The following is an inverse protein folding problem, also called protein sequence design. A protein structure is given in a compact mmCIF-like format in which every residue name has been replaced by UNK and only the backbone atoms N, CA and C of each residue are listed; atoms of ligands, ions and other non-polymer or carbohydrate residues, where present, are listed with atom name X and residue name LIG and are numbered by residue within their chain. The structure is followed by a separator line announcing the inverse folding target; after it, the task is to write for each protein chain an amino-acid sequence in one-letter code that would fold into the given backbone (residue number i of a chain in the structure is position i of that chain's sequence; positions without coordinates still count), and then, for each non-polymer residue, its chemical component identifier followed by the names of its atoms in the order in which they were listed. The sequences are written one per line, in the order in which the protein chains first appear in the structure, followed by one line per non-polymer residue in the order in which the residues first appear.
data_IF_098604350637
#
_entry.id   IF_098604350637
#
_cell.length_a   1.000
_cell.length_b   1.000
_cell.length_c   1.000
_cell.angle_alpha   90.00
_cell.angle_beta   90.00
_cell.angle_gamma   90.00
#
_symmetry.space_group_name_H-M   'P 1'
#
loop_
_entity.id
_entity.type
_entity.pdbx_description
1 polymer ?
#
# COMPACT_ATOMS: atom_id res chain seq x y z
N UNK A 1 53.18 41.85 37.47
CA UNK A 1 52.07 40.21 37.72
C UNK A 1 52.02 39.93 36.54
N UNK A 2 52.97 38.20 36.86
CA UNK A 2 52.00 37.05 35.85
C UNK A 2 51.45 37.41 34.90
N UNK A 3 51.02 36.45 33.84
CA UNK A 3 52.30 35.17 33.37
C UNK A 3 52.49 35.22 31.97
N UNK A 4 53.67 34.40 31.53
CA UNK A 4 54.09 33.18 31.75
C UNK A 4 53.82 31.44 30.68
N UNK A 5 54.33 31.21 30.04
CA UNK A 5 54.17 29.74 29.49
C UNK A 5 53.44 29.89 27.62
N UNK A 6 53.86 29.61 26.53
CA UNK A 6 54.17 28.00 26.75
C UNK A 6 55.17 27.45 25.10
N UNK A 7 56.14 27.63 25.27
CA UNK A 7 57.25 26.79 24.33
C UNK A 7 56.94 25.36 24.53
N UNK A 8 56.64 24.82 23.25
CA UNK A 8 57.10 23.06 23.35
C UNK A 8 57.35 23.00 21.54
N UNK A 9 58.83 22.83 22.10
CA UNK A 9 59.56 22.32 20.85
C UNK A 9 59.22 21.24 20.36
N UNK A 10 59.24 20.93 18.70
CA UNK A 10 58.99 19.51 18.19
C UNK A 10 60.21 18.73 18.24
N UNK A 11 59.59 17.67 18.62
CA UNK A 11 61.28 16.48 18.55
C UNK A 11 60.57 14.84 17.83
N UNK A 12 61.07 15.00 16.69
CA UNK A 12 60.71 13.95 16.14
C UNK A 12 61.41 12.64 16.54
N UNK A 13 61.46 11.37 16.56
CA UNK A 13 61.71 10.17 16.34
C UNK A 13 61.37 8.99 15.52
N UNK A 14 60.66 8.78 15.01
CA UNK A 14 60.61 8.11 13.83
C UNK A 14 61.60 6.15 14.36
N UNK A 15 60.37 5.28 14.63
CA UNK A 15 61.13 3.60 14.62
C UNK A 15 59.82 2.86 13.41
N UNK A 16 60.99 2.46 12.68
CA UNK A 16 60.25 1.66 11.67
C UNK A 16 59.73 0.27 12.02
N UNK A 17 58.37 -0.04 11.75
CA UNK A 17 58.18 -1.50 11.77
C UNK A 17 57.62 -1.83 10.12
N UNK A 18 59.10 -2.92 9.65
CA UNK A 18 58.88 -3.17 8.81
C UNK A 18 57.17 -4.43 8.45
N UNK A 19 56.65 -3.93 7.76
CA UNK A 19 55.13 -4.81 7.68
C UNK A 19 54.84 -4.47 6.19
N UNK A 20 55.32 -5.64 5.46
CA UNK A 20 54.85 -6.29 3.77
C UNK A 20 53.89 -5.71 3.61
N UNK A 21 53.19 -4.31 2.69
CA UNK A 21 52.54 -4.11 2.16
C UNK A 21 52.67 -4.47 0.85
N UNK A 22 52.03 -5.32 0.50
CA UNK A 22 51.37 -5.70 -1.00
C UNK A 22 51.00 -4.44 -1.49
N UNK A 23 50.94 -3.60 -2.46
CA UNK A 23 50.55 -2.68 -3.41
C UNK A 23 48.91 -3.20 -3.57
N UNK A 24 48.51 -2.42 -3.21
CA UNK A 24 46.96 -2.61 -3.74
C UNK A 24 46.62 -1.54 -4.81
N UNK A 25 46.53 -2.29 -5.91
CA UNK A 25 45.83 -1.32 -6.87
C UNK A 25 44.67 -1.25 -6.79
N UNK A 26 44.34 0.20 -6.33
CA UNK A 26 42.70 0.77 -6.53
C UNK A 26 42.54 0.29 -7.53
N UNK A 27 41.80 -0.89 -7.48
CA UNK A 27 40.50 -1.18 -8.33
C UNK A 27 39.63 -0.27 -8.09
N UNK A 28 39.45 0.71 -9.26
CA UNK A 28 37.96 1.54 -9.22
C UNK A 28 37.12 0.61 -8.69
N UNK A 29 36.31 0.50 -7.47
CA UNK A 29 34.61 -0.08 -7.33
C UNK A 29 33.85 0.90 -7.80
N UNK A 30 33.89 0.67 -9.29
CA UNK A 30 32.73 0.72 -10.11
C UNK A 30 31.51 0.49 -9.01
N UNK A 31 31.03 1.52 -8.11
CA UNK A 31 29.66 0.83 -7.56
C UNK A 31 28.85 0.07 -8.06
N UNK A 32 28.63 -1.40 -7.70
CA UNK A 32 28.18 -2.55 -8.70
C UNK A 32 26.81 -1.43 -8.32
N UNK A 33 26.18 -1.63 -9.88
CA UNK A 33 24.83 -0.55 -9.39
C UNK A 33 24.28 -1.45 -8.91
N UNK A 34 23.40 -1.25 -7.84
CA UNK A 34 22.32 -2.39 -7.34
C UNK A 34 21.46 -3.05 -8.24
N UNK A 35 22.08 -4.66 -7.73
CA UNK A 35 20.87 -5.35 -9.10
C UNK A 35 19.38 -5.09 -8.54
N UNK A 36 18.66 -4.99 -9.90
CA UNK A 36 17.50 -4.76 -9.37
C UNK A 36 16.53 -5.41 -8.78
N UNK A 37 16.23 -4.97 -7.87
CA UNK A 37 15.10 -6.07 -6.48
C UNK A 37 14.13 -6.65 -7.28
N UNK A 38 14.68 -7.81 -7.26
CA UNK A 38 13.48 -8.84 -8.26
C UNK A 38 12.01 -8.23 -7.83
N UNK A 39 11.63 -7.83 -9.04
CA UNK A 39 9.58 -7.31 -8.73
C UNK A 39 9.32 -8.41 -7.56
N UNK A 40 8.75 -7.65 -6.65
CA UNK A 40 7.97 -8.67 -6.02
C UNK A 40 6.84 -8.80 -6.02
N UNK A 41 6.73 -9.79 -7.11
CA UNK A 41 4.69 -10.05 -7.58
C UNK A 41 4.39 -10.14 -6.14
N UNK A 42 3.46 -9.55 -5.82
CA UNK A 42 2.51 -10.36 -4.68
C UNK A 42 1.99 -11.91 -5.13
N UNK A 43 2.21 -12.61 -3.78
CA UNK A 43 1.62 -13.64 -4.27
C UNK A 43 0.05 -13.40 -3.76
N UNK A 44 -0.97 -13.95 -4.70
CA UNK A 44 -2.09 -13.57 -4.41
C UNK A 44 -2.49 -15.35 -3.09
N UNK A 45 -3.80 -14.59 -2.50
CA UNK A 45 -4.12 -15.40 -1.14
C UNK A 45 -4.71 -17.16 -2.08
N UNK A 46 -4.36 -17.85 -2.40
CA UNK A 46 -5.08 -18.94 -2.98
C UNK A 46 -6.75 -19.38 -2.69
N UNK A 47 -6.90 -18.70 -1.68
CA UNK A 47 -8.39 -19.11 -1.49
C UNK A 47 -9.28 -17.93 -1.61
N UNK A 48 -9.16 -16.42 -2.34
CA UNK A 48 -10.16 -15.56 -2.88
C UNK A 48 -10.62 -16.31 -4.03
N UNK A 49 -11.86 -16.26 -3.72
CA UNK A 49 -12.75 -16.94 -4.61
C UNK A 49 -13.13 -15.92 -5.80
N UNK A 50 -13.04 -16.36 -7.46
CA UNK A 50 -12.81 -15.97 -8.25
C UNK A 50 -14.26 -15.20 -8.51
N UNK A 51 -13.78 -13.54 -8.21
CA UNK A 51 -15.19 -12.99 -8.32
C UNK A 51 -15.90 -13.43 -9.25
N UNK A 52 -17.20 -12.69 -9.73
CA UNK A 52 -17.79 -12.45 -10.94
C UNK A 52 -17.43 -11.44 -11.62
N UNK A 53 -16.67 -11.42 -13.00
CA UNK A 53 -15.92 -10.64 -14.32
C UNK A 53 -15.30 -11.49 -15.01
N UNK A 54 -15.25 -10.98 -16.11
CA UNK A 54 -15.06 -11.69 -17.25
C UNK A 54 -13.34 -11.49 -17.43
N UNK A 55 -12.54 -12.90 -16.87
CA UNK A 55 -11.14 -12.71 -17.25
C UNK A 55 -10.81 -14.55 -17.07
N UNK A 56 -9.90 -14.68 -17.62
CA UNK A 56 -9.30 -16.10 -17.58
C UNK A 56 -7.72 -16.40 -15.78
N UNK A 57 -8.29 -17.18 -15.68
CA UNK A 57 -7.43 -17.67 -14.47
C UNK A 57 -5.89 -17.79 -14.84
N UNK A 58 -5.62 -16.59 -14.43
CA UNK A 58 -4.00 -15.81 -14.97
C UNK A 58 -3.92 -14.30 -15.32
N UNK A 59 -5.08 -13.58 -16.04
CA UNK A 59 -4.98 -12.84 -15.98
C UNK A 59 -4.96 -11.78 -14.50
N UNK A 60 -4.27 -10.85 -14.78
CA UNK A 60 -4.19 -9.94 -13.65
C UNK A 60 -5.41 -9.01 -13.10
N UNK A 61 -6.25 -9.12 -14.35
CA UNK A 61 -7.93 -8.30 -14.24
C UNK A 61 -8.75 -9.31 -14.82
N UNK A 62 -8.44 -10.34 -14.42
CA UNK A 62 -9.90 -11.44 -14.02
C UNK A 62 -10.03 -11.21 -12.75
N UNK A 63 -11.63 -10.97 -13.08
CA UNK A 63 -12.29 -11.07 -11.78
C UNK A 63 -12.56 -9.31 -11.39
N UNK A 64 -13.51 -8.70 -10.99
CA UNK A 64 -14.08 -8.18 -10.08
C UNK A 64 -14.80 -6.84 -11.37
N UNK A 65 -14.99 -5.50 -10.61
CA UNK A 65 -15.25 -4.65 -11.87
C UNK A 65 -13.95 -3.51 -11.90
N UNK A 66 -13.46 -2.97 -13.05
CA UNK A 66 -12.72 -1.85 -13.62
C UNK A 66 -13.58 -0.93 -14.06
N UNK A 67 -12.89 0.58 -13.62
CA UNK A 67 -13.84 1.70 -13.70
C UNK A 67 -12.70 2.32 -14.36
N UNK A 68 -12.69 3.59 -15.34
CA UNK A 68 -11.66 4.95 -15.11
C UNK A 68 -11.36 5.33 -13.50
N UNK A 69 -10.46 5.64 -13.25
CA UNK A 69 -10.32 6.58 -12.32
C UNK A 69 -9.34 8.00 -12.91
N UNK A 70 -9.98 8.53 -11.88
CA UNK A 70 -9.40 10.08 -12.17
C UNK A 70 -8.42 10.93 -10.76
N UNK A 71 -7.64 10.58 -10.69
CA UNK A 71 -6.68 11.42 -9.70
C UNK A 71 -6.68 12.77 -9.73
N UNK A 72 -6.89 12.83 -8.20
CA UNK A 72 -6.47 14.52 -7.79
C UNK A 72 -5.94 15.23 -8.47
N UNK A 73 -4.48 15.08 -8.76
CA UNK A 73 -3.19 15.84 -9.50
C UNK A 73 -2.20 14.97 -10.00
N UNK A 74 -1.41 15.08 -10.61
CA UNK A 74 -0.08 14.61 -11.28
C UNK A 74 0.67 14.13 -10.15
N UNK A 75 0.89 15.45 -9.20
CA UNK A 75 1.67 15.53 -7.89
C UNK A 75 0.87 14.55 -6.63
N UNK A 76 -0.46 14.81 -6.50
CA UNK A 76 -0.40 13.08 -5.94
C UNK A 76 -0.16 11.39 -6.41
N UNK A 77 -0.70 11.79 -7.72
CA UNK A 77 0.39 10.05 -8.18
C UNK A 77 1.40 10.49 -8.26
N UNK A 78 2.34 11.29 -8.24
CA UNK A 78 3.95 11.27 -7.63
C UNK A 78 3.97 10.81 -6.48
N UNK A 79 3.41 11.37 -5.54
CA UNK A 79 3.85 11.16 -3.80
C UNK A 79 2.97 9.76 -3.47
N UNK A 80 1.66 8.91 -4.30
CA UNK A 80 1.54 7.25 -4.00
C UNK A 80 2.60 6.61 -5.02
N UNK A 81 3.30 6.63 -5.77
CA UNK A 81 4.30 6.13 -6.16
C UNK A 81 5.60 5.88 -5.64
N UNK A 82 5.60 7.35 -5.55
CA UNK A 82 7.18 8.12 -5.10
C UNK A 82 7.86 7.23 -3.71
N UNK A 83 7.73 6.29 -3.35
CA UNK A 83 7.89 5.53 -2.12
C UNK A 83 8.34 4.00 -2.42
N UNK A 84 9.74 3.63 -2.11
CA UNK A 84 9.90 2.28 -2.18
C UNK A 84 11.14 2.51 -3.66
N UNK A 85 12.24 1.29 -3.54
CA UNK A 85 13.60 1.11 -4.84
C UNK A 85 12.95 1.33 -5.69
N UNK A 86 12.81 1.74 -6.85
CA UNK A 86 12.40 2.29 -8.17
C UNK A 86 11.20 3.16 -7.91
N UNK A 87 11.34 3.95 -7.18
CA UNK A 87 10.58 5.47 -7.22
C UNK A 87 10.87 5.81 -9.13
N UNK A 88 9.56 6.26 -9.86
CA UNK A 88 9.87 7.03 -11.09
C UNK A 88 8.76 7.86 -11.12
N UNK A 89 9.40 8.93 -10.80
CA UNK A 89 8.68 10.10 -11.67
C UNK A 89 7.45 9.77 -12.32
N UNK A 90 6.40 10.12 -12.23
CA UNK A 90 5.31 9.96 -13.56
C UNK A 90 6.01 11.29 -14.22
N UNK A 91 5.46 10.97 -15.43
CA UNK A 91 5.71 12.32 -16.42
C UNK A 91 4.35 12.37 -17.24
N UNK A 92 3.51 11.17 -17.86
CA UNK A 92 2.25 11.75 -18.19
C UNK A 92 1.23 10.30 -18.43
N UNK A 93 1.33 9.92 -16.79
CA UNK A 93 -0.08 8.21 -17.06
C UNK A 93 -0.94 8.63 -17.63
N UNK A 94 -1.46 7.61 -18.38
CA UNK A 94 -2.80 7.77 -19.05
C UNK A 94 -3.48 5.92 -18.70
N UNK A 95 -4.12 6.01 -19.23
CA UNK A 95 -5.22 4.64 -18.89
C UNK A 95 -5.62 4.18 -17.21
N UNK A 96 -5.33 5.39 -16.69
CA UNK A 96 -5.99 4.93 -15.27
C UNK A 96 -6.85 4.06 -14.78
N UNK A 97 -6.70 3.19 -14.23
CA UNK A 97 -8.18 2.35 -13.50
C UNK A 97 -8.10 1.81 -12.52
N UNK A 98 -9.22 1.60 -11.78
CA UNK A 98 -9.24 1.28 -10.60
C UNK A 98 -10.07 -0.25 -10.69
N UNK A 99 -9.45 -1.39 -10.38
CA UNK A 99 -10.27 -2.40 -10.22
C UNK A 99 -10.20 -3.02 -8.62
N UNK A 100 -11.83 -3.26 -8.29
CA UNK A 100 -12.82 -3.81 -7.09
C UNK A 100 -12.55 -5.23 -7.69
N UNK A 101 -12.20 -6.17 -6.44
CA UNK A 101 -13.17 -7.59 -6.27
C UNK A 101 -12.89 -8.46 -4.79
N UNK A 102 -13.97 -7.76 -4.01
CA UNK A 102 -14.04 -8.36 -2.70
C UNK A 102 -15.35 -8.61 -2.42
N UNK A 103 -15.44 -9.65 -1.57
CA UNK A 103 -16.60 -10.37 -1.40
C UNK A 103 -16.94 -10.19 0.43
N UNK A 104 -17.97 -10.90 0.71
CA UNK A 104 -18.27 -11.10 2.24
C UNK A 104 -17.37 -12.35 2.68
N UNK A 105 -16.67 -11.82 3.55
CA UNK A 105 -16.26 -13.36 4.26
C UNK A 105 -16.81 -13.74 5.79
N UNK A 106 -17.91 -12.95 5.77
CA UNK A 106 -18.57 -13.39 7.06
C UNK A 106 -18.91 -12.06 7.46
N UNK A 107 -20.11 -11.72 8.60
CA UNK A 107 -20.80 -10.90 9.11
C UNK A 107 -20.53 -9.58 8.76
N UNK A 108 -20.51 -9.26 7.22
CA UNK A 108 -20.68 -8.03 6.37
C UNK A 108 -19.52 -7.53 6.57
N UNK A 109 -18.27 -8.29 6.41
CA UNK A 109 -16.59 -7.75 6.43
C UNK A 109 -16.20 -8.11 4.39
N UNK A 110 -15.40 -7.53 4.33
CA UNK A 110 -15.04 -7.69 2.90
C UNK A 110 -13.64 -7.91 2.35
N UNK A 111 -13.29 -9.08 2.02
CA UNK A 111 -11.90 -9.48 2.03
C UNK A 111 -11.95 -9.56 0.30
N UNK A 112 -10.78 -9.28 -0.38
CA UNK A 112 -10.38 -9.20 -1.53
C UNK A 112 -9.10 -8.64 -2.19
N UNK A 113 -9.55 -8.06 -2.54
CA UNK A 113 -7.64 -7.34 -4.02
C UNK A 113 -8.88 -5.79 -4.03
N UNK A 114 -7.81 -4.71 -4.35
CA UNK A 114 -8.03 -3.53 -4.92
C UNK A 114 -6.83 -3.34 -5.68
N UNK A 115 -7.03 -2.84 -6.99
CA UNK A 115 -5.98 -2.63 -8.13
C UNK A 115 -6.02 -1.90 -8.70
N UNK A 116 -4.59 -0.81 -8.70
CA UNK A 116 -4.53 0.90 -9.66
C UNK A 116 -3.36 0.33 -10.44
N UNK A 117 -4.08 0.61 -11.55
CA UNK A 117 -2.98 0.38 -12.88
C UNK A 117 -2.84 1.72 -13.78
N UNK A 118 -1.90 1.73 -14.13
CA UNK A 118 -1.85 3.12 -15.91
C UNK A 118 -0.64 2.60 -16.43
N UNK A 119 -0.41 3.26 -17.32
CA UNK A 119 0.04 3.55 -18.39
C UNK A 119 1.58 4.62 -18.29
N UNK A 120 2.25 4.70 -17.83
CA UNK A 120 3.46 5.60 -18.51
C UNK A 120 4.74 5.48 -18.83
N UNK A 121 5.20 6.17 -19.73
CA UNK A 121 6.41 6.22 -20.32
C UNK A 121 6.47 4.84 -21.64
N UNK A 122 5.46 4.21 -21.94
CA UNK A 122 4.85 3.42 -23.16
C UNK A 122 5.32 1.65 -21.76
N UNK A 123 5.16 2.31 -20.30
CA UNK A 123 5.06 0.84 -19.67
C UNK A 123 4.05 0.97 -19.09
N UNK A 124 3.80 -0.44 -18.39
CA UNK A 124 2.33 -0.58 -17.56
C UNK A 124 2.56 -1.06 -16.03
N UNK A 125 2.01 -0.44 -15.48
CA UNK A 125 2.17 -0.53 -13.71
C UNK A 125 0.94 -0.48 -12.98
N UNK A 126 0.95 -1.47 -12.47
CA UNK A 126 0.21 -1.89 -11.38
C UNK A 126 0.59 -2.34 -9.91
N UNK A 127 -0.41 -1.27 -9.35
CA UNK A 127 -0.50 -1.61 -7.53
C UNK A 127 -1.33 -2.32 -7.26
N UNK A 128 -1.25 -3.28 -6.59
CA UNK A 128 -2.12 -4.36 -5.84
C UNK A 128 -1.72 -4.53 -4.15
N UNK A 129 -3.58 -4.00 -3.61
CA UNK A 129 -3.47 -4.01 -2.86
C UNK A 129 -4.81 -5.01 -2.10
N UNK A 130 -4.27 -5.92 -1.22
CA UNK A 130 -5.32 -7.14 -0.45
C UNK A 130 -5.58 -6.61 0.93
N UNK A 131 -7.09 -7.06 1.48
CA UNK A 131 -7.54 -7.58 2.37
C UNK A 131 -7.61 -8.76 2.70
N UNK A 132 -7.15 -9.34 3.76
CA UNK A 132 -6.98 -10.84 4.44
C UNK A 132 -8.22 -11.39 3.85
N UNK A 133 -8.71 -12.77 3.48
CA UNK A 133 -9.93 -12.90 3.85
C UNK A 133 -10.16 -14.45 5.01
N UNK A 134 -9.02 -14.65 6.06
CA UNK A 134 -9.11 -15.27 7.07
C UNK A 134 -9.41 -14.72 8.50
N UNK A 135 -8.47 -15.20 9.26
CA UNK A 135 -8.50 -14.35 10.74
C UNK A 135 -7.05 -14.26 11.08
N UNK A 136 -7.22 -13.24 11.70
CA UNK A 136 -5.97 -12.55 12.59
C UNK A 136 -5.90 -13.80 13.12
N UNK A 137 -3.95 -14.25 13.43
CA UNK A 137 -3.59 -15.18 14.12
C UNK A 137 -3.19 -14.23 15.10
N UNK A 138 -2.76 -15.42 16.21
CA UNK A 138 -2.03 -14.99 17.46
C UNK A 138 -0.26 -14.08 16.91
N UNK A 139 -0.51 -13.27 17.64
CA UNK A 139 1.00 -12.96 17.64
C UNK A 139 1.17 -11.65 18.05
N UNK A 140 2.73 -12.34 19.50
CA UNK A 140 2.79 -11.63 20.49
C UNK A 140 3.69 -10.22 20.56
N UNK A 141 4.43 -9.82 19.21
CA UNK A 141 5.15 -9.13 18.88
C UNK A 141 4.72 -7.32 19.07
N UNK A 142 3.57 -7.40 18.05
CA UNK A 142 3.11 -6.08 17.60
C UNK A 142 1.89 -5.73 17.51
N UNK A 143 0.61 -6.31 18.46
CA UNK A 143 -0.91 -6.33 18.45
C UNK A 143 -1.10 -6.60 19.73
N UNK A 144 -2.56 -6.18 20.17
CA UNK A 144 -2.93 -6.44 21.71
C UNK A 144 -3.50 -7.89 20.93
N UNK A 145 -3.62 -8.65 21.55
CA UNK A 145 -4.20 -10.31 22.14
C UNK A 145 -5.65 -10.52 21.68
N UNK A 146 -6.50 -9.29 21.61
CA UNK A 146 -7.55 -8.48 21.65
C UNK A 146 -8.16 -8.88 20.23
N UNK A 147 -7.36 -8.98 18.95
CA UNK A 147 -7.73 -8.82 18.07
C UNK A 147 -7.92 -10.40 17.04
N UNK A 148 -7.31 -11.08 17.74
CA UNK A 148 -7.21 -12.80 17.16
C UNK A 148 -8.24 -13.25 17.43
N UNK A 149 -8.40 -14.10 16.19
CA UNK A 149 -10.00 -14.89 15.60
C UNK A 149 -10.29 -13.72 15.09
N UNK A 150 -10.45 -12.00 15.17
CA UNK A 150 -11.12 -10.91 14.10
C UNK A 150 -11.41 -11.36 12.88
N UNK A 151 -11.94 -10.96 11.89
CA UNK A 151 -11.40 -11.18 10.53
C UNK A 151 -10.41 -10.46 10.13
N UNK A 152 -9.71 -10.72 8.86
CA UNK A 152 -8.71 -9.94 9.14
C UNK A 152 -9.29 -8.76 8.02
N UNK A 153 -10.20 -8.83 7.30
CA UNK A 153 -11.42 -7.44 6.74
C UNK A 153 -12.39 -7.03 7.60
N UNK A 154 -11.58 -7.07 8.99
CA UNK A 154 -12.89 -6.44 10.05
C UNK A 154 -13.15 -5.07 9.96
N UNK A 155 -12.63 -4.55 9.45
CA UNK A 155 -12.82 -2.68 8.96
C UNK A 155 -13.35 -2.22 7.92
N UNK A 156 -13.60 -3.33 7.14
CA UNK A 156 -14.00 -3.55 5.48
C UNK A 156 -15.82 -3.84 5.44
N UNK A 157 -16.75 -2.45 5.56
CA UNK A 157 -18.04 -2.89 5.29
C UNK A 157 -18.69 -2.16 4.90
N UNK A 158 -19.80 -2.03 4.43
CA UNK A 158 -21.01 -1.02 4.43
C UNK A 158 -21.19 -0.42 5.96
N UNK A 159 -21.45 1.18 5.79
CA UNK A 159 -21.80 1.79 6.73
C UNK A 159 -23.11 1.93 6.89
N UNK A 160 -23.85 2.03 5.58
CA UNK A 160 -24.97 1.71 5.15
C UNK A 160 -25.30 1.58 3.76
N UNK A 161 -26.55 1.15 3.60
CA UNK A 161 -26.57 0.48 1.80
C UNK A 161 -25.68 1.44 0.91
N UNK A 162 -25.49 2.53 0.80
CA UNK A 162 -25.06 3.37 -0.09
C UNK A 162 -23.53 3.87 0.40
N UNK A 163 -22.72 3.57 1.40
CA UNK A 163 -21.46 3.88 2.20
C UNK A 163 -20.97 2.69 2.16
N UNK A 164 -19.62 2.39 1.69
CA UNK A 164 -18.68 1.80 1.96
C UNK A 164 -17.23 2.53 2.61
N UNK A 165 -16.74 1.63 3.33
CA UNK A 165 -15.40 1.97 3.49
C UNK A 165 -14.33 0.42 4.00
N UNK A 166 -13.20 0.45 3.31
CA UNK A 166 -12.30 -0.72 2.98
C UNK A 166 -10.97 -0.23 3.26
N UNK A 167 -10.10 -0.46 3.90
CA UNK A 167 -8.42 -0.78 3.75
C UNK A 167 -8.00 -2.00 3.04
N UNK A 168 -7.30 -1.56 2.37
CA UNK A 168 -6.36 -3.03 1.74
C UNK A 168 -4.77 -2.85 1.88
N UNK A 169 -3.57 -3.39 2.07
CA UNK A 169 -2.81 -2.66 2.01
C UNK A 169 -1.34 -3.77 0.92
N UNK A 170 -0.08 -3.13 0.86
CA UNK A 170 0.40 -3.79 -0.30
C UNK A 170 1.96 -3.95 0.53
N UNK A 171 2.99 -4.03 0.10
CA UNK A 171 4.30 -4.03 0.72
C UNK A 171 4.89 -2.53 0.98
N UNK A 172 4.28 -1.50 0.36
CA UNK A 172 4.97 -0.18 0.39
C UNK A 172 4.01 0.72 0.77
N UNK A 173 2.81 0.12 1.14
CA UNK A 173 1.62 1.47 2.04
C UNK A 173 0.04 0.35 1.93
N UNK A 174 -0.59 1.28 2.32
CA UNK A 174 -1.92 0.96 2.31
C UNK A 174 -3.09 2.07 1.84
N UNK A 175 -3.94 1.78 0.90
CA UNK A 175 -5.42 2.38 0.61
C UNK A 175 -6.64 2.35 1.22
N UNK A 176 -7.68 3.49 1.71
CA UNK A 176 -9.00 3.12 1.49
C UNK A 176 -9.87 3.33 0.31
N UNK A 177 -10.22 2.14 -0.24
CA UNK A 177 -11.72 2.02 -0.66
C UNK A 177 -12.56 3.00 -0.29
N UNK A 178 -13.05 4.10 -0.89
CA UNK A 178 -14.63 4.60 -0.07
C UNK A 178 -15.58 4.70 -0.96
N UNK A 179 -16.93 4.30 -0.76
CA UNK A 179 -17.81 4.61 -1.66
C UNK A 179 -19.17 5.32 -1.05
N UNK A 180 -19.48 6.44 -1.36
CA UNK A 180 -19.96 7.39 -0.71
C UNK A 180 -21.26 7.90 -1.36
N UNK A 181 -21.13 7.48 -3.09
CA UNK A 181 -22.82 7.75 -3.55
C UNK A 181 -22.89 6.19 -4.27
N UNK A 182 -24.38 6.91 -4.40
CA UNK A 182 -24.52 5.72 -5.68
C UNK A 182 -25.37 5.96 -6.59
N UNK A 183 -24.62 5.69 -7.92
CA UNK A 183 -25.04 6.12 -8.88
C UNK A 183 -26.70 6.03 -9.17
N UNK A 184 -27.14 6.17 -10.77
CA UNK A 184 -28.50 6.59 -10.69
C UNK A 184 -29.63 5.17 -10.62
N UNK A 185 -29.97 5.30 -10.07
CA UNK A 185 -30.99 4.48 -9.65
C UNK A 185 -32.21 4.21 -10.44
N UNK A 186 -32.79 3.30 -11.42
CA UNK A 186 -33.23 3.15 -12.67
C UNK A 186 -34.76 3.36 -12.41
N UNK A 187 -35.04 2.95 -11.26
CA UNK A 187 -36.72 3.31 -10.42
C UNK A 187 -37.21 1.84 -10.56
N UNK A 188 -36.68 0.37 -10.69
CA UNK A 188 -37.19 -0.81 -10.90
C UNK A 188 -37.00 -1.07 -9.48
N UNK A 189 -36.62 -0.63 -8.64
CA UNK A 189 -36.76 -0.79 -6.91
C UNK A 189 -35.06 -2.34 -6.82
N UNK A 190 -34.17 -1.80 -7.47
CA UNK A 190 -33.06 -2.94 -7.09
C UNK A 190 -32.01 -1.98 -7.06
N UNK A 191 -32.00 -0.81 -6.41
CA UNK A 191 -31.08 0.57 -6.19
C UNK A 191 -30.07 0.71 -7.34
N UNK A 192 -29.11 1.06 -6.69
CA UNK A 192 -27.76 1.76 -7.86
C UNK A 192 -27.28 0.42 -8.22
N UNK A 193 -27.14 0.24 -9.30
CA UNK A 193 -26.27 -1.19 -9.85
C UNK A 193 -25.01 -0.75 -10.14
N UNK A 194 -24.45 1.38 -9.85
CA UNK A 194 -23.27 1.41 -9.71
C UNK A 194 -23.21 2.11 -8.84
N UNK A 195 -21.34 2.21 -8.32
CA UNK A 195 -21.20 3.14 -7.21
C UNK A 195 -20.39 3.95 -7.85
N UNK A 196 -19.95 5.11 -6.69
CA UNK A 196 -19.04 6.09 -7.29
C UNK A 196 -17.96 6.15 -6.06
N UNK A 197 -17.03 6.74 -5.95
CA UNK A 197 -16.11 7.14 -4.62
C UNK A 197 -14.60 7.85 -4.84
N UNK A 198 -14.26 7.24 -4.14
CA UNK A 198 -12.80 7.89 -3.50
C UNK A 198 -11.65 6.77 -2.99
N UNK A 199 -10.83 7.37 -3.82
CA UNK A 199 -9.56 6.29 -2.99
C UNK A 199 -8.51 7.13 -2.43
N UNK A 200 -8.10 6.54 -1.12
CA UNK A 200 -6.79 7.54 -0.24
C UNK A 200 -5.86 6.64 0.12
N UNK A 201 -4.50 6.84 0.04
CA UNK A 201 -3.53 6.30 0.43
C UNK A 201 -2.88 7.08 1.72
N UNK A 202 -1.97 5.86 2.10
CA UNK A 202 -0.99 6.21 2.79
C UNK A 202 0.52 5.16 2.74
N UNK A 203 1.90 5.64 2.34
CA UNK A 203 2.51 5.46 1.79
C UNK A 203 3.56 4.90 3.45
N UNK A 204 3.99 3.53 3.31
CA UNK A 204 4.83 2.94 4.98
C UNK A 204 5.72 4.17 4.76
N UNK A 205 6.40 4.05 5.61
CA UNK A 205 8.23 4.71 5.74
C UNK A 205 8.75 4.04 5.36
N UNK A 206 9.73 4.19 4.64
CA UNK A 206 10.89 3.04 3.89
C UNK A 206 11.62 2.35 5.55
N UNK A 207 11.29 1.52 5.45
CA UNK A 207 11.47 0.74 6.66
C UNK A 207 12.37 -0.71 5.90
N UNK A 208 13.11 -1.11 6.87
CA UNK A 208 13.11 -2.46 6.40
C UNK A 208 13.48 -3.44 7.77
N UNK A 209 12.80 -4.46 8.20
CA UNK A 209 12.11 -5.54 6.96
C UNK A 209 10.09 -5.15 6.55
N UNK A 210 10.75 -4.61 5.32
CA UNK A 210 9.36 -4.85 4.57
C UNK A 210 7.98 -5.23 5.31
N UNK A 211 7.13 -4.73 5.68
CA UNK A 211 5.51 -5.35 6.11
C UNK A 211 5.65 -6.42 5.53
N UNK A 212 5.38 -7.89 6.45
CA UNK A 212 5.35 -8.97 6.13
C UNK A 212 3.19 -8.95 5.87
N UNK A 213 2.94 -10.27 5.90
CA UNK A 213 1.66 -10.64 5.43
C UNK A 213 0.90 -11.28 7.08
N UNK A 214 1.76 -11.48 8.09
CA UNK A 214 1.67 -11.73 8.98
C UNK A 214 0.45 -10.54 9.87
N UNK A 215 0.65 -9.59 9.96
CA UNK A 215 -0.74 -8.72 10.16
C UNK A 215 -1.06 -7.35 9.60
N UNK A 216 -1.98 -7.07 9.55
CA UNK A 216 -2.24 -6.46 8.34
C UNK A 216 -2.15 -4.87 9.23
N UNK A 217 -1.88 -3.53 8.02
CA UNK A 217 -1.45 -2.29 9.13
C UNK A 217 -2.79 -1.76 9.97
N UNK A 218 -3.87 -1.97 9.47
CA UNK A 218 -4.97 -1.41 10.74
C UNK A 218 -4.92 -2.36 11.79
N UNK A 219 -4.42 -2.98 12.39
CA UNK A 219 -4.20 -4.05 13.10
C UNK A 219 -2.94 -3.32 13.70
N UNK A 220 -1.99 -2.37 13.35
CA UNK A 220 -0.94 -2.44 14.22
C UNK A 220 -1.26 -1.22 14.82
N UNK A 221 -0.81 -1.47 16.01
CA UNK A 221 -0.87 0.16 16.93
C UNK A 221 0.12 0.48 17.30
N UNK A 222 1.41 0.11 16.29
CA UNK A 222 2.79 1.04 16.66
C UNK A 222 3.95 0.35 15.82
N UNK A 223 4.43 1.32 15.13
CA UNK A 223 5.42 1.34 14.34
C UNK A 223 5.47 1.84 13.00
N UNK A 224 6.56 1.67 12.11
CA UNK A 224 6.30 2.26 10.75
C UNK A 224 5.28 1.91 9.59
N UNK A 225 4.26 0.62 9.97
CA UNK A 225 3.47 0.08 9.58
C UNK A 225 1.86 0.48 9.79
N UNK A 226 1.91 1.23 10.80
CA UNK A 226 0.76 1.67 11.13
C UNK A 226 -0.25 2.44 10.38
N UNK A 227 -1.36 1.91 10.19
CA UNK A 227 -2.25 2.60 9.07
C UNK A 227 -3.53 2.71 10.10
N UNK A 228 -3.92 2.76 10.92
CA UNK A 228 -5.13 2.41 11.87
C UNK A 228 -5.18 3.98 11.90
N UNK A 229 -6.38 4.39 11.66
CA UNK A 229 -6.59 5.94 12.22
C UNK A 229 -7.96 5.33 12.97
N UNK A 230 -8.31 6.52 13.49
CA UNK A 230 -8.99 6.24 15.12
C UNK A 230 -10.93 6.36 14.41
N UNK A 231 -10.92 6.78 13.19
CA UNK A 231 -12.42 6.42 12.62
C UNK A 231 -12.50 4.89 12.60
N UNK A 232 -11.59 4.45 11.98
CA UNK A 232 -11.90 2.57 11.84
C UNK A 232 -12.65 2.17 13.13
N UNK A 233 -12.87 2.57 14.05
CA UNK A 233 -13.04 1.78 15.04
C UNK A 233 -14.77 2.54 15.52
N UNK A 234 -14.88 3.73 15.62
CA UNK A 234 -15.64 4.60 15.32
C UNK A 234 -16.87 4.52 14.44
N UNK A 235 -16.23 4.13 13.20
CA UNK A 235 -16.89 4.17 12.02
C UNK A 235 -18.29 5.37 11.64
N UNK A 236 -17.46 6.56 12.33
CA UNK A 236 -18.08 7.96 12.44
C UNK A 236 -18.15 8.26 11.29
N UNK A 237 -17.07 8.04 10.39
CA UNK A 237 -16.87 8.70 8.74
C UNK A 237 -16.61 7.76 7.86
N UNK A 238 -17.07 7.58 6.95
CA UNK A 238 -16.46 6.49 5.60
C UNK A 238 -14.75 6.86 5.17
N UNK A 239 -14.45 7.74 5.56
CA UNK A 239 -13.52 8.55 5.20
C UNK A 239 -12.25 8.30 6.48
N UNK A 240 -10.83 7.80 5.85
CA UNK A 240 -9.88 7.84 6.86
C UNK A 240 -9.78 9.29 7.20
N UNK A 241 -9.02 9.20 8.36
CA UNK A 241 -8.51 10.26 9.26
C UNK A 241 -6.81 10.18 9.29
N UNK A 242 -6.23 11.24 9.75
CA UNK A 242 -4.55 11.06 9.79
C UNK A 242 -4.27 10.94 8.48
N UNK A 243 -2.72 10.55 8.27
CA UNK A 243 -1.98 10.73 7.39
C UNK A 243 -2.11 10.11 5.85
N UNK A 244 -3.56 9.65 5.97
CA UNK A 244 -4.02 9.76 4.44
C UNK A 244 -4.46 10.35 3.59
N UNK A 245 -3.78 10.31 2.37
CA UNK A 245 -3.88 11.49 1.45
C UNK A 245 -5.26 10.76 0.71
N UNK A 246 -5.66 11.68 -0.51
CA UNK A 246 -7.17 11.52 -1.21
C UNK A 246 -5.87 11.25 -2.33
N UNK A 247 -5.81 9.93 -3.07
CA UNK A 247 -5.75 10.09 -4.34
C UNK A 247 -6.09 10.51 -5.53
N UNK A 248 -7.73 10.25 -5.60
CA UNK A 248 -8.48 10.48 -6.84
C UNK A 248 -10.27 9.95 -6.72
N UNK A 249 -10.52 9.69 -7.64
CA UNK A 249 -11.73 9.47 -7.41
C UNK A 249 -12.35 8.51 -9.09
N UNK A 250 -13.48 7.55 -8.80
CA UNK A 250 -14.37 6.95 -9.56
C UNK A 250 -15.56 7.19 -9.92
N UNK A 251 -16.41 6.64 -10.33
CA UNK A 251 -17.76 6.79 -11.12
C UNK A 251 -18.37 5.62 -12.06
N UNK A 252 -19.01 5.23 -11.98
CA UNK A 252 -19.69 4.12 -12.50
C UNK A 252 -19.43 2.31 -12.06
N UNK A 253 -18.73 2.38 -11.50
CA UNK A 253 -18.01 1.23 -10.59
C UNK A 253 -19.37 0.40 -10.67
N UNK A 254 -19.70 -1.22 -11.49
CA UNK A 254 -20.40 -2.30 -11.01
C UNK A 254 -20.33 -2.46 -9.78
N UNK A 255 -21.88 -2.36 -8.39
CA UNK A 255 -21.65 -3.11 -7.56
C UNK A 255 -21.85 -4.67 -7.38
N UNK A 256 -22.50 -4.93 -8.34
CA UNK A 256 -22.48 -6.49 -8.11
C UNK A 256 -21.36 -7.20 -9.16
N UNK A 257 -20.37 -6.97 -9.81
CA UNK A 257 -19.12 -7.41 -9.91
C UNK A 257 -17.88 -6.73 -9.00
N UNK A 258 -17.71 -5.75 -8.52
CA UNK A 258 -16.92 -5.43 -7.35
C UNK A 258 -17.01 -6.03 -6.21
N UNK A 259 -17.99 -6.12 -5.20
CA UNK A 259 -18.65 -6.88 -4.20
C UNK A 259 -19.05 -8.30 -4.05
N UNK A 260 -18.80 -8.67 -5.36
CA UNK A 260 -19.66 -10.17 -5.33
C UNK A 260 -21.16 -10.31 -4.91
N UNK A 261 -22.26 -9.22 -5.32
CA UNK A 261 -23.35 -9.21 -4.55
C UNK A 261 -24.44 -9.29 -5.88
#
# INVERSE_FOLDING_TARGET
MKHSKLILTLASLALVSMGCAKEFKSSDNVAATPAPLAEVVPTYPTEAPPGQGAGSAGDNWAYGASVAFTPDSLDMMNNYVGIGVGSHPLNNPTNIKLNVNVYDVGAGKFGGQVKIAYDDNGQHYEGYFIAGTGVNKDFESYGTANNVGAFEANYNTWLNPSTFSGYFQDTLGAIVLVVDEAGPNLGDGQGSTTVNGSVWFKNFANAFPQQGSQRFCWFITRGPYQCHSPIMNSKSSPYPSDTYRRLGTFKGLTKAKAFNQ
#
